data_IF_348460764577
#
_entry.id   IF_348460764577
#
_cell.length_a   1.000
_cell.length_b   1.000
_cell.length_c   1.000
_cell.angle_alpha   90.00
_cell.angle_beta   90.00
_cell.angle_gamma   90.00
#
_symmetry.space_group_name_H-M   'P 1'
#
loop_
_entity.id
_entity.type
_entity.pdbx_description
1 polymer ?
#
# COMPACT_ATOMS: atom_id res chain seq x y z
N UNK A 1 19.91 -8.07 -0.15
CA UNK A 1 20.84 -7.42 1.08
C UNK A 1 22.23 -7.28 0.28
N UNK A 2 22.65 -7.94 -0.37
CA UNK A 2 24.06 -7.16 -0.97
C UNK A 2 24.08 -5.72 -1.30
N UNK A 3 23.02 -5.23 -1.71
CA UNK A 3 23.23 -4.02 -2.15
C UNK A 3 22.70 -2.55 -0.88
N UNK A 4 22.58 -3.09 0.44
CA UNK A 4 21.76 -2.52 1.28
C UNK A 4 20.66 -1.82 0.85
N UNK A 5 19.87 -1.91 0.11
CA UNK A 5 18.71 -1.33 -0.84
C UNK A 5 17.38 -2.46 -0.26
N UNK A 6 16.22 -2.24 -0.33
CA UNK A 6 15.08 -3.32 -0.26
C UNK A 6 14.61 -3.44 -1.43
N UNK A 7 14.55 -4.42 -1.92
CA UNK A 7 13.88 -4.44 -3.32
C UNK A 7 12.72 -4.92 -3.53
N UNK A 8 12.22 -5.87 -2.79
CA UNK A 8 10.79 -6.77 -2.23
C UNK A 8 10.00 -5.77 -0.85
N UNK A 9 8.46 -5.60 -0.40
CA UNK A 9 8.24 -5.49 0.30
C UNK A 9 8.19 -6.65 1.57
N UNK A 10 8.75 -6.54 3.00
CA UNK A 10 8.88 -7.14 3.96
C UNK A 10 7.81 -7.12 4.81
N UNK A 11 7.40 -8.13 5.25
CA UNK A 11 6.19 -8.14 6.40
C UNK A 11 6.78 -8.68 7.67
N UNK A 12 6.67 -7.82 8.86
CA UNK A 12 7.04 -8.47 10.08
C UNK A 12 5.83 -7.66 11.09
N UNK A 13 5.82 -7.86 12.15
CA UNK A 13 4.90 -7.78 13.29
C UNK A 13 5.42 -7.49 13.98
N UNK A 14 4.59 -7.05 15.24
CA UNK A 14 5.40 -6.17 16.31
C UNK A 14 3.94 -6.00 17.14
N UNK A 15 4.28 -5.83 18.45
CA UNK A 15 2.92 -5.27 19.51
C UNK A 15 3.82 -4.40 20.30
N UNK A 16 2.69 -3.55 20.96
CA UNK A 16 2.64 -2.07 21.73
C UNK A 16 1.83 -3.01 23.27
N UNK A 17 1.97 -1.94 24.20
CA UNK A 17 0.71 -2.26 24.78
C UNK A 17 -0.74 -1.99 24.39
N UNK A 18 -0.97 -1.32 23.36
CA UNK A 18 -2.15 -1.16 22.93
C UNK A 18 -2.70 -1.80 21.68
N UNK A 19 -1.97 -2.51 20.88
CA UNK A 19 -1.97 -2.29 19.16
C UNK A 19 -1.16 -3.21 18.34
N UNK A 20 -1.42 -4.26 18.31
CA UNK A 20 -0.73 -5.45 17.05
C UNK A 20 -0.43 -4.38 15.94
N UNK A 21 0.50 -4.61 15.32
CA UNK A 21 1.02 -3.95 13.98
C UNK A 21 1.52 -4.70 12.92
N UNK A 22 1.26 -5.10 11.58
CA UNK A 22 1.78 -5.58 10.78
C UNK A 22 2.57 -4.33 9.74
N UNK A 23 3.82 -4.51 9.31
CA UNK A 23 4.53 -3.64 9.50
C UNK A 23 4.96 -4.05 8.13
N UNK A 24 4.87 -3.40 7.04
CA UNK A 24 5.60 -3.42 5.96
C UNK A 24 6.36 -2.60 5.68
N UNK A 25 7.54 -3.26 4.67
CA UNK A 25 8.60 -2.21 4.97
C UNK A 25 8.79 -1.96 3.23
N UNK A 26 8.64 -0.69 2.68
CA UNK A 26 8.65 -0.69 1.14
C UNK A 26 9.70 -0.17 0.65
N UNK A 27 10.31 -0.32 -0.60
CA UNK A 27 11.47 -0.05 -1.35
C UNK A 27 11.40 1.40 -1.31
N UNK A 28 12.62 2.07 -0.61
CA UNK A 28 12.18 3.62 -0.85
C UNK A 28 13.34 4.28 -2.46
N UNK A 29 13.72 3.04 -3.39
CA UNK A 29 14.20 3.45 -4.66
C UNK A 29 13.35 3.86 -5.59
N UNK A 30 13.56 4.68 -6.34
CA UNK A 30 12.79 5.18 -7.26
C UNK A 30 12.12 4.02 -8.82
N UNK A 31 13.44 3.11 -9.09
CA UNK A 31 13.19 1.89 -9.63
C UNK A 31 11.90 0.92 -9.39
N UNK A 32 11.61 1.24 -8.02
CA UNK A 32 10.81 0.20 -6.82
C UNK A 32 9.19 0.74 -6.62
N UNK A 33 9.13 2.06 -7.42
CA UNK A 33 8.02 2.82 -6.76
C UNK A 33 6.84 2.19 -7.14
N UNK A 34 6.38 1.17 -8.28
CA UNK A 34 5.70 0.18 -8.53
C UNK A 34 5.15 -0.79 -7.53
N UNK A 35 6.13 -1.19 -6.64
CA UNK A 35 6.16 -2.29 -5.45
C UNK A 35 5.56 -1.34 -3.96
N UNK A 36 6.27 0.32 -4.31
CA UNK A 36 5.63 1.39 -3.09
C UNK A 36 4.20 1.55 -3.16
N UNK A 37 4.32 1.62 -4.74
CA UNK A 37 2.33 2.34 -4.42
C UNK A 37 1.42 0.79 -4.08
N UNK A 38 1.72 -0.57 -4.63
CA UNK A 38 1.13 -1.39 -4.29
C UNK A 38 1.35 -1.79 -2.84
N UNK A 39 1.95 -1.95 -1.81
CA UNK A 39 2.36 -1.80 -0.57
C UNK A 39 2.04 -0.95 0.22
N UNK A 40 1.76 0.24 0.23
CA UNK A 40 1.53 1.36 0.70
C UNK A 40 -0.28 1.74 0.51
N UNK A 41 -1.30 0.85 -0.44
CA UNK A 41 -2.43 1.28 -0.69
C UNK A 41 -2.94 0.45 0.16
N UNK A 42 -2.23 -0.45 0.99
CA UNK A 42 -2.82 -1.72 2.23
C UNK A 42 -2.42 -0.67 3.65
N UNK A 43 -2.19 0.55 3.96
CA UNK A 43 -1.77 0.95 5.10
C UNK A 43 -2.67 1.63 5.90
N UNK A 44 -2.83 1.40 6.88
CA UNK A 44 -3.69 2.66 7.25
C UNK A 44 -2.80 3.90 8.27
N UNK A 45 -1.38 3.52 8.20
CA UNK A 45 -0.75 5.04 8.67
C UNK A 45 0.93 4.49 8.01
N UNK A 46 1.53 5.80 7.83
CA UNK A 46 3.26 5.24 7.28
C UNK A 46 3.97 6.03 8.41
N UNK A 47 5.21 5.51 8.49
CA UNK A 47 6.56 6.00 9.36
C UNK A 47 7.34 6.41 7.86
N UNK A 48 7.68 7.57 7.86
CA UNK A 48 8.30 8.69 6.73
C UNK A 48 9.33 8.83 7.75
N UNK A 49 10.98 8.04 6.89
CA UNK A 49 12.60 8.06 7.87
C UNK A 49 13.10 8.90 6.75
N UNK A 50 13.45 9.51 7.26
CA UNK A 50 14.54 11.38 6.83
C UNK A 50 15.58 11.23 7.45
N UNK A 51 16.90 11.20 7.55
CA UNK A 51 18.27 11.75 7.78
C UNK A 51 18.39 12.54 8.05
N UNK A 52 19.07 13.60 9.05
CA UNK A 52 19.17 14.50 9.44
C UNK A 52 20.18 15.31 8.83
N UNK A 53 21.06 14.22 8.50
CA UNK A 53 22.11 14.76 7.71
C UNK A 53 21.97 15.30 6.61
N UNK A 54 21.23 14.63 5.90
CA UNK A 54 20.97 15.12 4.08
C UNK A 54 19.09 15.79 4.02
N UNK A 55 18.72 16.22 5.07
CA UNK A 55 17.64 16.41 5.10
C UNK A 55 16.31 16.09 3.82
N UNK A 56 15.25 16.76 3.44
CA UNK A 56 14.19 15.92 2.92
C UNK A 56 14.79 16.09 1.12
N UNK A 57 15.48 14.79 0.59
CA UNK A 57 15.88 14.74 -0.48
C UNK A 57 14.76 14.72 -1.71
N UNK A 58 15.06 14.75 -3.00
CA UNK A 58 13.76 14.09 -3.89
C UNK A 58 13.16 13.12 -3.49
N UNK A 59 13.65 11.93 -3.24
CA UNK A 59 12.73 10.83 -2.75
C UNK A 59 12.03 11.13 -1.41
N UNK A 60 12.06 11.77 -0.72
CA UNK A 60 11.57 12.30 0.43
C UNK A 60 10.22 12.57 0.08
N UNK A 61 9.98 13.96 -1.34
CA UNK A 61 9.05 14.50 -1.64
C UNK A 61 8.35 13.12 -2.51
N UNK A 62 8.88 12.45 -2.92
CA UNK A 62 8.07 11.32 -4.08
C UNK A 62 7.49 10.60 -2.76
N UNK A 63 7.66 9.90 -1.83
CA UNK A 63 7.38 8.79 -0.75
C UNK A 63 6.30 10.17 0.30
N UNK A 64 6.24 10.88 0.44
CA UNK A 64 4.84 12.02 0.95
C UNK A 64 3.87 11.78 -0.35
N UNK A 65 4.15 12.14 -1.70
CA UNK A 65 3.30 12.34 -2.73
C UNK A 65 2.64 11.17 -2.92
N UNK A 66 3.50 10.24 -2.90
CA UNK A 66 2.75 8.40 -2.93
C UNK A 66 1.88 7.87 -1.80
N UNK A 67 2.29 8.29 -0.57
CA UNK A 67 1.43 8.07 0.22
C UNK A 67 0.06 9.04 0.63
N UNK A 68 0.05 10.25 -0.32
CA UNK A 68 -0.89 10.97 -0.53
C UNK A 68 -1.62 10.47 -1.57
N UNK A 69 -1.41 10.29 -2.84
CA UNK A 69 -1.58 9.36 -3.81
C UNK A 69 -2.72 7.56 -3.21
N UNK A 70 -2.17 7.35 -2.59
CA UNK A 70 -2.82 5.69 -2.06
C UNK A 70 -3.48 5.87 -1.08
N UNK A 71 -3.81 7.43 -0.48
CA UNK A 71 -4.74 7.91 0.96
C UNK A 71 -4.22 7.47 1.86
N UNK A 72 -2.97 6.94 2.38
CA UNK A 72 -2.38 6.67 3.80
C UNK A 72 -2.37 8.09 4.22
N UNK A 73 -3.72 7.58 5.84
CA UNK A 73 -4.50 8.88 6.23
C UNK A 73 -3.46 9.72 7.07
N UNK A 74 -2.61 9.24 7.77
CA UNK A 74 -1.53 9.74 8.39
C UNK A 74 -0.19 9.55 8.57
N UNK A 75 0.75 10.40 8.68
CA UNK A 75 2.37 10.02 8.78
C UNK A 75 2.68 10.22 9.96
N UNK A 76 3.68 9.88 10.30
CA UNK A 76 5.07 10.26 11.30
C UNK A 76 6.02 10.01 10.62
N UNK A 77 6.81 10.86 11.01
CA UNK A 77 8.09 11.15 10.47
C UNK A 77 9.09 10.64 11.70
N UNK A 78 10.30 9.84 11.44
CA UNK A 78 11.41 9.46 12.43
C UNK A 78 12.67 9.67 11.98
N UNK A 79 13.10 10.98 12.30
CA UNK A 79 14.45 12.35 11.72
C UNK A 79 15.61 11.21 12.37
N UNK A 80 16.11 10.29 11.28
CA UNK A 80 17.01 9.53 12.05
C UNK A 80 18.39 9.75 11.72
N UNK A 81 19.67 9.71 12.16
CA UNK A 81 20.98 9.82 12.25
C UNK A 81 21.38 11.36 12.80
N UNK A 82 20.37 11.41 13.80
CA UNK A 82 20.60 12.66 14.73
C UNK A 82 22.48 12.59 15.87
N UNK A 83 22.54 11.57 15.98
CA UNK A 83 23.84 11.14 15.98
C UNK A 83 25.15 11.37 15.86
N UNK A 84 24.99 11.98 14.27
CA UNK A 84 26.27 12.49 13.32
C UNK A 84 25.82 13.72 12.95
N UNK A 85 24.65 14.50 13.95
CA UNK A 85 24.93 16.09 13.65
C UNK A 85 24.76 17.07 14.69
N UNK A 86 26.18 17.46 15.36
CA UNK A 86 26.44 17.97 16.32
C UNK A 86 26.05 19.64 16.62
N UNK A 87 25.44 20.38 15.15
CA UNK A 87 24.29 21.36 14.88
C UNK A 87 23.19 21.35 15.59
N UNK A 88 22.58 21.89 16.86
CA UNK A 88 21.12 21.78 16.71
C UNK A 88 20.26 22.36 16.03
N UNK A 89 21.52 23.64 15.17
CA UNK A 89 20.24 24.39 14.54
C UNK A 89 19.81 24.17 13.29
N UNK A 90 21.32 22.89 12.70
CA UNK A 90 21.03 22.37 11.39
C UNK A 90 19.74 21.54 11.49
N UNK A 91 19.12 20.72 12.76
CA UNK A 91 18.50 19.81 12.85
C UNK A 91 17.23 20.95 13.10
N UNK A 92 17.19 21.41 13.61
CA UNK A 92 15.75 22.80 13.50
C UNK A 92 15.16 22.71 11.83
N UNK A 93 16.26 23.20 11.56
CA UNK A 93 16.24 23.73 9.94
C UNK A 93 15.61 22.24 9.00
N UNK A 94 16.38 20.93 9.36
CA UNK A 94 15.79 20.46 8.63
C UNK A 94 14.10 19.88 9.04
N UNK A 95 14.09 20.18 10.27
CA UNK A 95 12.75 19.48 10.85
C UNK A 95 11.74 20.33 10.63
N UNK A 96 12.27 22.17 10.18
CA UNK A 96 11.14 22.77 9.39
C UNK A 96 10.74 22.59 8.16
N UNK A 97 11.81 22.15 7.02
CA UNK A 97 11.63 21.59 6.05
C UNK A 97 10.64 20.43 5.91
N UNK A 98 10.91 20.03 6.76
CA UNK A 98 10.01 18.39 6.55
C UNK A 98 8.90 18.84 7.05
N UNK A 99 8.63 19.59 7.96
CA UNK A 99 6.66 20.18 8.39
C UNK A 99 6.91 21.02 7.04
N UNK A 100 6.80 22.35 6.53
CA UNK A 100 6.57 22.64 5.49
C UNK A 100 6.71 21.77 4.29
N UNK A 101 7.15 20.65 3.61
CA UNK A 101 7.18 19.87 2.48
C UNK A 101 5.75 18.84 3.25
N UNK A 102 5.84 18.48 4.17
CA UNK A 102 4.48 17.63 4.86
C UNK A 102 3.06 18.60 4.54
N UNK A 103 2.89 19.86 5.17
CA UNK A 103 1.83 20.86 4.62
C UNK A 103 1.57 20.47 3.23
N UNK A 104 2.44 21.08 2.70
CA UNK A 104 2.46 21.08 1.29
C UNK A 104 1.46 19.95 0.24
N UNK A 105 1.66 19.01 1.43
CA UNK A 105 0.80 17.52 0.89
C UNK A 105 -0.43 17.03 1.53
N UNK A 106 -0.84 18.24 1.95
CA UNK A 106 -2.16 17.76 3.34
C UNK A 106 -1.51 17.02 4.36
N UNK A 107 -0.40 16.82 5.25
CA UNK A 107 -0.06 15.81 5.51
C UNK A 107 0.37 17.14 7.03
N UNK A 108 -0.72 17.64 7.62
CA UNK A 108 -0.96 18.74 8.37
C UNK A 108 -0.82 18.01 9.52
N UNK A 109 0.10 18.83 10.92
CA UNK A 109 0.63 18.57 12.42
C UNK A 109 1.36 17.33 12.07
N UNK A 110 1.68 16.42 11.31
CA UNK A 110 2.26 15.26 11.27
C UNK A 110 3.76 15.17 12.72
N UNK A 111 3.74 14.64 13.07
CA UNK A 111 5.08 14.39 14.77
C UNK A 111 5.94 14.21 13.98
N UNK A 112 7.01 14.89 14.08
CA UNK A 112 8.53 14.68 13.67
C UNK A 112 9.22 13.96 14.84
N UNK A 113 9.47 12.64 15.02
CA UNK A 113 10.77 12.16 16.19
C UNK A 113 12.00 12.38 15.74
N UNK A 114 12.93 12.62 16.85
CA UNK A 114 14.24 12.55 16.51
C UNK A 114 15.00 11.83 17.33
N UNK A 115 15.91 11.09 16.21
CA UNK A 115 16.85 9.86 16.91
C UNK A 115 17.92 9.05 15.93
N UNK A 116 18.40 8.39 17.19
CA UNK A 116 19.54 7.49 16.07
C UNK A 116 18.64 5.73 16.00
N UNK A 117 18.55 5.27 15.39
CA UNK A 117 18.09 3.94 14.85
C UNK A 117 19.41 2.82 15.17
N UNK A 118 20.36 3.34 14.63
CA UNK A 118 21.55 2.78 15.01
C UNK A 118 22.09 2.13 16.56
N UNK A 119 22.02 3.79 17.16
CA UNK A 119 22.12 4.15 18.71
C UNK A 119 21.27 2.66 19.21
N UNK A 120 19.95 2.64 18.93
CA UNK A 120 18.60 1.94 19.49
C UNK A 120 19.35 0.59 19.66
N UNK A 121 19.39 0.04 18.22
CA UNK A 121 20.36 -1.13 17.72
C UNK A 121 21.61 -1.38 18.50
N UNK A 122 22.56 -0.75 18.75
CA UNK A 122 23.28 -0.89 19.86
C UNK A 122 23.45 -0.36 21.51
N UNK A 123 22.19 -0.31 21.39
CA UNK A 123 21.84 -0.26 22.75
C UNK A 123 21.93 0.73 23.71
N UNK A 124 21.94 1.88 23.19
CA UNK A 124 22.38 3.23 23.45
C UNK A 124 20.51 3.84 23.99
N UNK A 125 20.98 4.29 25.50
CA UNK A 125 19.71 4.58 25.94
C UNK A 125 19.17 5.40 25.23
N UNK A 126 19.21 6.79 24.45
CA UNK A 126 18.90 7.94 23.52
C UNK A 126 18.18 7.04 22.38
N UNK A 127 18.87 6.56 21.72
CA UNK A 127 18.61 5.33 20.75
C UNK A 127 17.23 5.06 21.17
N UNK A 128 17.21 3.78 22.31
CA UNK A 128 16.25 3.25 22.52
C UNK A 128 14.82 3.72 22.97
N UNK A 129 15.07 5.34 23.52
CA UNK A 129 14.06 5.89 23.72
C UNK A 129 13.20 6.94 23.16
N UNK A 130 13.99 7.07 21.80
CA UNK A 130 13.67 7.51 20.41
C UNK A 130 13.10 6.81 19.83
N UNK A 131 13.19 5.53 19.54
CA UNK A 131 12.18 4.58 19.09
C UNK A 131 11.30 4.04 19.69
N UNK A 132 11.37 4.48 21.12
CA UNK A 132 10.15 3.58 22.29
C UNK A 132 8.55 4.97 21.88
N UNK A 133 9.74 6.72 22.10
CA UNK A 133 8.36 7.73 21.71
C UNK A 133 8.09 7.36 20.15
N UNK A 134 8.73 7.01 19.11
CA UNK A 134 8.25 6.81 17.97
C UNK A 134 7.18 6.07 17.88
N UNK A 135 6.91 4.74 19.00
CA UNK A 135 6.03 3.72 18.50
C UNK A 135 4.94 4.00 19.86
N UNK A 136 5.03 4.94 20.67
CA UNK A 136 4.13 5.60 21.32
C UNK A 136 3.28 6.75 20.62
N UNK A 137 4.60 8.27 19.79
CA UNK A 137 3.39 8.73 18.56
C UNK A 137 2.66 7.79 17.57
N UNK A 138 3.05 6.90 17.32
CA UNK A 138 1.81 6.15 16.23
C UNK A 138 1.02 5.35 16.81
N UNK A 139 0.87 4.86 18.34
CA UNK A 139 -0.05 4.06 18.78
C UNK A 139 -1.33 5.04 19.39
N UNK A 140 -1.09 6.84 19.06
CA UNK A 140 -1.76 7.83 19.50
C UNK A 140 -1.88 8.92 18.42
N UNK A 141 -1.32 8.93 17.49
CA UNK A 141 -1.26 9.81 16.53
C UNK A 141 -1.94 8.79 15.16
N UNK A 142 -2.08 7.91 14.46
CA UNK A 142 -2.27 6.87 13.91
C UNK A 142 -3.60 6.57 14.26
N UNK A 143 -4.86 6.77 14.01
CA UNK A 143 -6.43 6.41 14.42
C UNK A 143 -6.07 4.70 14.09
N UNK A 144 -6.69 4.10 14.86
CA UNK A 144 -7.32 2.59 14.67
C UNK A 144 -8.45 2.85 13.61
N UNK A 145 -7.75 2.10 12.35
CA UNK A 145 -8.93 2.18 11.27
C UNK A 145 -10.27 1.18 11.85
N UNK A 146 -11.30 1.90 11.42
CA UNK A 146 -12.63 0.72 11.45
C UNK A 146 -12.83 -0.22 10.42
N UNK A 147 -12.56 -1.53 11.08
CA UNK A 147 -12.60 -2.73 9.53
C UNK A 147 -14.24 -2.98 10.03
N UNK A 148 -14.45 -3.18 7.97
CA UNK A 148 -15.88 -3.56 7.97
C UNK A 148 -16.08 -5.19 7.96
N UNK A 149 -16.31 -5.33 8.95
CA UNK A 149 -16.36 -6.93 9.27
C UNK A 149 -18.00 -7.38 8.99
N UNK A 150 -18.80 -6.48 9.09
CA UNK A 150 -20.07 -6.68 8.34
C UNK A 150 -20.18 -7.70 7.15
N UNK A 151 -19.16 -6.83 5.82
CA UNK A 151 -19.50 -6.76 4.45
C UNK A 151 -19.21 -8.15 4.33
N UNK A 152 -19.11 -8.71 2.93
CA UNK A 152 -18.68 -9.88 2.18
C UNK A 152 -17.05 -10.30 2.61
N UNK A 153 -16.44 -11.50 2.71
CA UNK A 153 -15.32 -11.13 2.54
C UNK A 153 -14.49 -11.37 1.94
N UNK A 154 -13.13 -10.30 1.54
CA UNK A 154 -12.80 -9.95 0.11
C UNK A 154 -11.39 -9.51 1.13
N UNK A 155 -10.35 -10.51 0.42
CA UNK A 155 -8.30 -10.45 0.64
C UNK A 155 -8.07 -10.21 -0.64
N UNK A 156 -7.21 -8.97 -0.94
CA UNK A 156 -6.17 -8.81 -1.88
C UNK A 156 -4.85 -10.00 -2.00
N UNK A 157 -4.72 -10.81 -3.23
CA UNK A 157 -3.48 -11.62 -2.93
C UNK A 157 -2.30 -10.60 -3.46
N UNK A 158 -1.16 -10.47 -2.29
CA UNK A 158 -0.26 -10.47 -2.38
C UNK A 158 0.94 -11.34 -2.89
N UNK A 159 0.84 -12.33 -2.32
CA UNK A 159 1.86 -13.38 -2.96
C UNK A 159 1.38 -14.89 -2.93
N UNK A 160 2.03 -16.11 -2.93
CA UNK A 160 1.73 -17.20 -3.21
C UNK A 160 2.84 -18.41 -3.41
N UNK A 161 2.75 -19.14 -2.04
CA UNK A 161 3.92 -20.17 -2.12
C UNK A 161 3.06 -21.18 -2.03
N UNK A 162 3.39 -22.60 -2.65
CA UNK A 162 3.22 -23.76 -2.47
C UNK A 162 4.34 -24.64 -0.81
N UNK A 163 3.00 -25.53 0.08
CA UNK A 163 4.34 -25.68 0.95
C UNK A 163 3.91 -27.52 0.90
N UNK A 164 4.73 -28.00 1.00
CA UNK A 164 4.84 -29.76 0.48
C UNK A 164 3.87 -30.67 1.79
N UNK A 165 3.40 -31.04 1.42
CA UNK A 165 1.98 -31.84 2.07
C UNK A 165 1.13 -30.56 2.67
N UNK A 166 0.40 -30.03 2.38
CA UNK A 166 -0.23 -29.00 2.68
C UNK A 166 -1.07 -28.10 1.44
N UNK A 167 -0.30 -27.87 0.43
CA UNK A 167 -1.41 -27.52 -0.69
C UNK A 167 -0.61 -25.38 -0.90
N UNK A 168 -1.28 -24.86 -1.98
CA UNK A 168 -1.28 -23.86 -2.14
C UNK A 168 -2.10 -22.60 -0.98
N UNK A 169 -0.98 -21.56 -0.46
CA UNK A 169 -1.04 -20.72 0.40
C UNK A 169 -1.01 -19.47 -0.78
N UNK A 170 -2.47 -18.76 -0.56
CA UNK A 170 -2.39 -17.33 -0.78
C UNK A 170 -2.21 -16.34 0.19
N UNK A 171 -1.38 -15.14 0.20
CA UNK A 171 -1.24 -14.39 1.29
C UNK A 171 -1.52 -12.96 0.74
N UNK A 172 -2.23 -12.25 1.95
CA UNK A 172 -2.84 -10.49 1.61
C UNK A 172 -3.33 -10.84 2.38
N UNK A 173 -3.40 -9.11 2.81
CA UNK A 173 -4.55 -8.14 3.55
C UNK A 173 -5.73 -8.64 3.48
N UNK A 174 -6.91 -8.75 4.33
CA UNK A 174 -8.42 -8.78 4.29
C UNK A 174 -8.92 -7.39 4.16
N UNK A 175 -9.47 -7.00 3.31
CA UNK A 175 -10.01 -5.47 3.04
C UNK A 175 -10.91 -5.38 3.81
N UNK A 176 -12.37 -6.50 3.75
CA UNK A 176 -13.59 -6.77 4.68
C UNK A 176 -14.38 -8.01 5.04
N UNK A 177 -14.59 -8.42 5.90
CA UNK A 177 -15.20 -9.37 6.30
C UNK A 177 -14.51 -9.83 7.01
N UNK A 178 -15.20 -11.26 7.27
CA UNK A 178 -14.17 -12.42 8.06
C UNK A 178 -14.71 -13.53 7.29
N UNK A 179 -13.11 -14.25 7.38
CA UNK A 179 -12.92 -15.56 6.99
C UNK A 179 -12.26 -16.65 7.53
N UNK A 180 -13.36 -18.14 7.70
CA UNK A 180 -12.82 -19.27 8.56
C UNK A 180 -12.39 -20.32 7.86
N UNK A 181 -11.89 -21.28 8.75
CA UNK A 181 -11.25 -22.37 8.18
C UNK A 181 -12.65 -23.62 7.72
N UNK A 182 -13.15 -23.81 6.89
CA UNK A 182 -14.16 -24.58 5.54
C UNK A 182 -15.03 -23.49 4.99
N UNK A 183 -14.81 -21.93 5.36
CA UNK A 183 -15.47 -21.64 4.06
C UNK A 183 -15.21 -21.74 2.69
N UNK A 184 -16.28 -21.23 1.91
CA UNK A 184 -16.21 -21.71 0.48
C UNK A 184 -15.57 -19.95 -0.25
N UNK A 185 -14.74 -20.51 -0.67
CA UNK A 185 -14.02 -18.92 -1.85
C UNK A 185 -14.16 -18.64 -3.30
N UNK A 186 -14.38 -17.97 -4.04
CA UNK A 186 -14.21 -17.98 -5.26
C UNK A 186 -12.73 -16.87 -5.24
N UNK A 187 -11.80 -17.40 -6.39
CA UNK A 187 -10.39 -16.73 -6.73
C UNK A 187 -10.85 -15.91 -7.99
N UNK A 188 -10.56 -14.28 -7.94
CA UNK A 188 -11.15 -13.60 -9.25
C UNK A 188 -10.39 -12.77 -9.63
N UNK A 189 -10.49 -12.25 -10.51
CA UNK A 189 -9.28 -11.66 -11.34
C UNK A 189 -8.29 -12.06 -12.74
N UNK A 190 -7.35 -11.14 -13.68
CA UNK A 190 -6.90 -11.72 -14.27
C UNK A 190 -6.80 -13.04 -15.71
N UNK A 191 -8.41 -13.46 -15.39
CA UNK A 191 -9.01 -14.25 -16.09
C UNK A 191 -10.55 -13.78 -16.34
N UNK A 192 -11.37 -14.05 -17.18
CA UNK A 192 -12.52 -14.37 -17.40
C UNK A 192 -13.58 -15.75 -16.12
N UNK A 193 -12.64 -16.65 -16.01
CA UNK A 193 -13.07 -18.04 -15.46
C UNK A 193 -12.44 -17.50 -13.98
N UNK A 194 -13.61 -17.59 -12.96
CA UNK A 194 -13.39 -17.60 -11.81
C UNK A 194 -12.94 -18.89 -11.08
N UNK A 195 -12.34 -19.34 -10.34
CA UNK A 195 -12.13 -20.08 -10.03
C UNK A 195 -12.75 -20.24 -8.47
N UNK A 196 -13.01 -21.45 -7.67
CA UNK A 196 -13.90 -21.63 -6.78
C UNK A 196 -12.89 -22.40 -5.89
N UNK A 197 -12.83 -22.67 -4.57
CA UNK A 197 -12.03 -23.37 -3.53
C UNK A 197 -12.59 -23.52 -2.39
N UNK A 198 -12.10 -24.39 -1.36
CA UNK A 198 -12.38 -23.96 0.20
C UNK A 198 -10.94 -23.86 1.16
N UNK A 199 -11.27 -22.73 1.86
CA UNK A 199 -10.10 -22.23 2.71
C UNK A 199 -9.84 -23.48 3.47
N UNK A 200 -8.97 -24.13 3.76
CA UNK A 200 -8.18 -25.23 4.52
C UNK A 200 -7.35 -25.11 5.81
N UNK A 201 -7.21 -23.75 5.73
CA UNK A 201 -6.67 -23.04 6.98
C UNK A 201 -6.10 -21.85 7.05
N UNK A 202 -6.04 -21.17 7.84
CA UNK A 202 -5.94 -19.60 8.00
C UNK A 202 -4.57 -19.28 8.77
N UNK A 203 -3.71 -18.78 8.52
CA UNK A 203 -2.51 -18.71 9.10
C UNK A 203 -2.60 -16.91 9.40
N UNK A 204 -1.07 -16.52 10.00
CA UNK A 204 -0.68 -15.21 10.42
C UNK A 204 0.25 -15.64 10.97
N UNK A 205 1.60 -15.14 10.72
CA UNK A 205 2.60 -14.76 10.95
C UNK A 205 3.36 -16.20 11.87
N UNK A 206 2.99 -17.61 10.91
CA UNK A 206 3.12 -18.82 11.06
C UNK A 206 2.33 -19.30 12.49
N UNK A 207 1.29 -18.40 12.27
CA UNK A 207 0.30 -19.06 13.96
C UNK A 207 -0.84 -19.51 13.26
N UNK A 208 -1.77 -20.48 13.58
CA UNK A 208 -3.28 -21.39 12.92
C UNK A 208 -4.27 -20.59 13.85
N UNK A 209 -4.90 -19.64 13.00
CA UNK A 209 -5.89 -18.88 13.44
C UNK A 209 -7.01 -19.84 12.90
N UNK A 210 -8.49 -19.66 14.00
CA UNK A 210 -9.95 -20.10 13.80
C UNK A 210 -10.47 -19.34 12.76
N UNK A 211 -9.92 -18.02 12.11
CA UNK A 211 -10.62 -16.69 11.63
C UNK A 211 -9.52 -15.88 10.96
N UNK A 212 -9.98 -15.63 10.10
CA UNK A 212 -8.92 -14.15 9.77
C UNK A 212 -9.93 -12.99 9.55
N UNK A 213 -9.42 -11.67 10.08
CA UNK A 213 -11.00 -10.58 9.72
C UNK A 213 -10.36 -9.16 8.96
N UNK A 214 -11.14 -8.25 8.93
CA UNK A 214 -10.94 -7.26 7.98
C UNK A 214 -9.55 -6.26 8.86
N UNK A 215 -8.75 -6.27 7.84
CA UNK A 215 -7.60 -5.05 8.38
C UNK A 215 -6.62 -6.32 9.02
N UNK A 216 -6.39 -7.95 8.83
CA UNK A 216 -5.65 -8.55 9.10
C UNK A 216 -4.54 -9.12 8.02
N UNK A 217 -3.47 -9.40 8.13
CA UNK A 217 -2.45 -9.68 7.06
C UNK A 217 -2.25 -11.06 7.18
N UNK A 218 -2.96 -12.01 6.04
CA UNK A 218 -3.48 -14.04 6.51
C UNK A 218 -2.72 -14.61 5.28
N UNK A 219 -2.20 -15.55 5.34
CA UNK A 219 -2.20 -16.62 4.62
C UNK A 219 -3.54 -17.65 5.04
N UNK A 220 -4.05 -17.93 3.71
CA UNK A 220 -5.17 -18.48 3.38
C UNK A 220 -5.06 -20.17 2.49
N UNK A 221 -4.99 -21.31 3.21
CA UNK A 221 -4.63 -22.13 2.59
C UNK A 221 -5.76 -22.80 1.93
N UNK A 222 -5.62 -23.35 0.26
CA UNK A 222 -6.65 -23.33 -0.03
C UNK A 222 -6.85 -25.04 -1.43
N UNK A 223 -7.89 -25.74 -1.01
CA UNK A 223 -8.19 -26.70 -1.35
C UNK A 223 -8.15 -27.06 -3.04
N UNK A 224 -7.16 -27.65 -3.22
CA UNK A 224 -7.25 -28.27 -4.84
C UNK A 224 -7.10 -27.04 -5.91
N UNK A 225 -6.38 -25.77 -5.53
CA UNK A 225 -5.62 -25.00 -6.17
C UNK A 225 -4.09 -25.26 -7.04
N UNK A 226 -3.38 -24.89 -7.78
CA UNK A 226 -1.99 -24.85 -7.98
C UNK A 226 -1.29 -23.61 -8.14
N UNK A 227 -0.33 -23.43 -6.75
CA UNK A 227 0.56 -22.41 -7.33
C UNK A 227 0.23 -21.16 -8.27
N UNK A 228 0.43 -21.82 -9.62
CA UNK A 228 0.37 -21.25 -10.90
C UNK A 228 -0.98 -20.70 -11.36
N UNK A 229 -2.36 -21.13 -10.65
CA UNK A 229 -3.47 -20.51 -10.92
C UNK A 229 -3.96 -19.26 -10.24
N UNK A 230 -2.62 -19.23 -8.97
CA UNK A 230 -2.91 -18.13 -8.12
C UNK A 230 -2.06 -17.24 -8.84
N UNK A 231 -2.44 -15.70 -8.82
CA UNK A 231 -1.18 -14.56 -8.90
C UNK A 231 -1.46 -13.06 -8.35
N UNK A 232 -0.38 -12.89 -7.74
CA UNK A 232 -0.57 -11.56 -7.27
C UNK A 232 -1.47 -10.60 -8.16
N UNK A 233 -2.63 -9.95 -7.47
CA UNK A 233 -3.36 -9.04 -7.81
C UNK A 233 -4.80 -9.45 -8.42
N UNK A 234 -4.99 -10.90 -7.76
CA UNK A 234 -6.42 -11.66 -8.20
C UNK A 234 -6.70 -11.11 -6.66
N UNK A 235 -8.15 -11.75 -6.24
CA UNK A 235 -8.78 -11.50 -5.08
C UNK A 235 -9.75 -12.74 -4.92
N UNK A 236 -9.55 -13.19 -3.69
CA UNK A 236 -10.36 -14.35 -2.83
C UNK A 236 -11.18 -13.58 -1.60
N UNK A 237 -12.37 -14.06 -2.68
CA UNK A 237 -14.11 -13.07 -2.04
C UNK A 237 -15.01 -14.16 -1.63
N UNK A 238 -16.02 -14.08 -0.73
CA UNK A 238 -17.17 -14.63 -0.81
C UNK A 238 -17.72 -14.98 -2.19
N UNK A 239 -18.04 -16.37 -2.00
CA UNK A 239 -18.94 -16.81 -3.78
C UNK A 239 -19.86 -15.74 -4.33
N UNK A 240 -19.61 -15.20 -4.91
CA UNK A 240 -20.57 -14.20 -6.19
C UNK A 240 -20.39 -13.32 -5.46
N UNK A 241 -19.97 -12.63 -4.68
CA UNK A 241 -20.16 -11.21 -4.14
C UNK A 241 -18.94 -10.34 -5.25
N UNK A 242 -18.09 -10.31 -6.13
CA UNK A 242 -17.29 -9.49 -6.91
C UNK A 242 -17.00 -10.49 -7.86
N UNK A 243 -16.88 -9.47 -9.01
CA UNK A 243 -17.13 -10.00 -10.87
C UNK A 243 -15.83 -9.26 -11.40
N UNK A 244 -14.77 -10.09 -12.34
CA UNK A 244 -14.07 -9.28 -13.00
C UNK A 244 -14.63 -8.21 -13.97
N UNK A 245 -13.95 -7.36 -13.92
CA UNK A 245 -14.43 -6.28 -15.05
C UNK A 245 -12.86 -6.02 -15.72
N UNK A 246 -13.67 -5.75 -17.16
CA UNK A 246 -12.38 -5.10 -18.22
C UNK A 246 -12.72 -3.56 -18.57
N UNK A 247 -13.86 -3.52 -18.72
CA UNK A 247 -14.04 -2.16 -19.32
C UNK A 247 -15.08 -1.46 -18.25
N UNK A 248 -14.55 -0.23 -17.81
CA UNK A 248 -15.28 0.83 -16.70
C UNK A 248 -15.21 2.36 -16.76
N UNK A 249 -16.34 3.04 -16.29
CA UNK A 249 -16.12 4.57 -16.33
C UNK A 249 -15.79 4.93 -14.95
N UNK A 250 -14.49 5.88 -15.28
CA UNK A 250 -14.14 6.58 -13.50
C UNK A 250 -14.22 8.03 -14.09
N UNK A 251 -14.52 8.59 -13.02
CA UNK A 251 -14.25 10.09 -12.66
C UNK A 251 -12.58 9.95 -12.27
N UNK A 252 -11.81 11.08 -12.83
CA UNK A 252 -10.21 11.28 -12.50
C UNK A 252 -9.85 12.34 -12.16
N UNK A 253 -8.97 12.90 -11.17
CA UNK A 253 -8.22 14.08 -11.50
C UNK A 253 -6.78 14.09 -11.97
N UNK A 254 -6.46 15.09 -12.89
CA UNK A 254 -5.40 14.79 -13.71
C UNK A 254 -4.16 15.31 -12.97
N UNK A 255 -3.48 15.23 -11.83
CA UNK A 255 -2.45 15.91 -11.50
C UNK A 255 -1.59 16.98 -11.93
N UNK A 256 -1.09 18.03 -11.59
CA UNK A 256 -0.85 18.90 -11.98
C UNK A 256 1.24 18.72 -11.95
N UNK A 257 1.73 19.06 -12.41
CA UNK A 257 3.52 19.47 -12.38
C UNK A 257 3.58 19.31 -10.93
N UNK A 258 3.18 20.41 -10.40
CA UNK A 258 3.36 21.14 -8.52
C UNK A 258 3.10 19.84 -8.12
N UNK A 259 1.67 19.43 -8.40
CA UNK A 259 1.10 18.21 -7.23
C UNK A 259 2.31 17.02 -7.78
N UNK A 260 3.52 16.85 -8.41
CA UNK A 260 3.90 15.54 -8.81
C UNK A 260 3.53 15.07 -10.51
N UNK A 261 2.51 15.20 -10.91
CA UNK A 261 2.11 14.79 -12.05
C UNK A 261 2.39 15.35 -13.29
N UNK A 262 1.94 15.11 -14.25
CA UNK A 262 2.24 15.30 -15.81
C UNK A 262 1.96 17.33 -16.14
N UNK A 263 3.19 17.02 -17.12
CA UNK A 263 2.98 18.87 -17.55
C UNK A 263 2.50 18.66 -19.13
N UNK A 264 2.29 17.57 -19.43
CA UNK A 264 1.29 17.58 -20.84
C UNK A 264 0.31 16.86 -20.99
N UNK A 265 -1.00 17.61 -21.84
CA UNK A 265 -1.94 16.72 -22.33
C UNK A 265 -2.11 15.57 -22.46
N UNK A 266 -2.94 14.90 -22.23
CA UNK A 266 -3.36 13.33 -23.12
C UNK A 266 -4.24 13.42 -23.81
N UNK A 267 -4.22 12.38 -24.81
CA UNK A 267 -5.05 12.18 -25.81
C UNK A 267 -5.76 10.93 -25.78
N UNK A 268 -6.91 11.29 -26.61
CA UNK A 268 -7.66 9.48 -26.72
C UNK A 268 -6.31 8.32 -27.29
N UNK A 269 -7.57 7.34 -26.52
CA UNK A 269 -6.18 6.20 -26.81
C UNK A 269 -4.83 6.06 -25.95
N UNK A 270 -5.13 6.98 -24.73
CA UNK A 270 -3.27 6.94 -24.15
C UNK A 270 -3.57 5.54 -23.44
N UNK A 271 -2.00 5.40 -23.40
CA UNK A 271 -2.40 3.71 -22.57
C UNK A 271 -1.63 3.45 -21.18
N UNK A 272 -1.38 4.36 -20.21
CA UNK A 272 -1.19 4.23 -19.12
C UNK A 272 -1.25 2.91 -18.21
N UNK A 273 -0.51 2.98 -17.20
CA UNK A 273 -0.71 1.95 -16.50
C UNK A 273 -1.32 2.13 -15.08
N UNK A 274 -2.74 1.52 -14.35
CA UNK A 274 -3.37 1.44 -13.72
C UNK A 274 -3.54 0.62 -12.63
N UNK A 275 -3.16 0.99 -11.35
CA UNK A 275 -2.85 0.62 -9.82
C UNK A 275 -4.21 0.16 -9.40
N UNK A 276 -4.47 -0.81 -9.58
CA UNK A 276 -5.61 -1.47 -8.12
C UNK A 276 -5.15 -2.72 -7.26
N UNK A 277 -5.76 -2.44 -5.99
CA UNK A 277 -4.96 -2.82 -5.12
C UNK A 277 -3.50 -3.00 -5.24
N UNK A 278 -3.48 -4.47 -5.12
CA UNK A 278 -1.84 -5.11 -5.46
C UNK A 278 -1.86 -5.70 -6.90
N UNK A 279 -2.64 -5.25 -7.51
CA UNK A 279 -2.32 -5.56 -9.78
C UNK A 279 -1.83 -3.76 -9.83
N UNK A 280 -1.21 -3.90 -11.04
CA UNK A 280 -0.96 -2.85 -12.02
C UNK A 280 -1.60 -3.51 -13.25
N UNK A 281 -2.09 -2.59 -14.23
CA UNK A 281 -2.29 -3.61 -15.50
C UNK A 281 -2.37 -2.24 -16.61
N UNK A 282 -1.95 -2.28 -17.83
CA UNK A 282 -2.28 -1.61 -19.11
C UNK A 282 -4.12 -1.22 -19.14
N UNK A 283 -4.14 -0.33 -19.26
CA UNK A 283 -5.25 -0.19 -19.83
C UNK A 283 -5.36 1.13 -20.81
N UNK A 284 -6.63 1.34 -22.17
CA UNK A 284 -6.82 2.18 -22.77
C UNK A 284 -7.57 2.92 -22.12
N UNK A 285 -7.63 4.44 -22.62
CA UNK A 285 -8.26 5.66 -22.14
C UNK A 285 -8.97 6.15 -23.54
N UNK A 286 -10.80 5.94 -23.38
CA UNK A 286 -10.85 7.01 -24.01
C UNK A 286 -12.07 7.81 -23.70
N UNK A 287 -11.87 9.42 -24.21
CA UNK A 287 -12.45 10.23 -23.56
C UNK A 287 -14.06 10.22 -24.44
N UNK A 288 -15.10 11.12 -23.41
CA UNK A 288 -16.35 11.06 -23.98
C UNK A 288 -16.33 12.33 -25.55
N UNK A 289 -17.24 11.83 -26.33
CA UNK A 289 -17.90 12.64 -27.43
C UNK A 289 -17.41 14.01 -27.65
N UNK A 290 -16.61 14.34 -28.43
CA UNK A 290 -16.17 15.91 -28.64
C UNK A 290 -14.73 15.99 -27.30
N UNK A 291 -14.53 15.64 -26.63
CA UNK A 291 -13.02 15.95 -26.01
C UNK A 291 -11.91 15.30 -26.71
N UNK A 292 -11.16 16.46 -27.38
CA UNK A 292 -9.75 15.81 -28.17
C UNK A 292 -8.88 15.56 -27.28
N UNK A 293 -8.48 16.45 -26.03
CA UNK A 293 -7.51 15.87 -24.77
C UNK A 293 -7.68 16.10 -23.56
N UNK A 294 -7.08 16.09 -22.68
CA UNK A 294 -7.34 16.05 -21.22
C UNK A 294 -5.76 17.00 -20.76
N UNK A 295 -6.76 18.02 -19.89
CA UNK A 295 -5.52 19.00 -19.20
C UNK A 295 -5.01 18.53 -17.90
N UNK A 296 -3.55 18.87 -17.37
CA UNK A 296 -2.76 18.28 -16.18
C UNK A 296 -4.30 19.83 -15.69
N UNK A 297 -4.93 19.03 -14.04
CA UNK A 297 -5.33 19.52 -13.49
C UNK A 297 -6.85 19.78 -13.75
N UNK A 298 -7.49 18.79 -14.79
CA UNK A 298 -8.61 18.53 -14.74
C UNK A 298 -9.18 17.18 -13.86
N UNK A 299 -10.40 17.57 -13.52
CA UNK A 299 -11.53 16.63 -13.47
C UNK A 299 -12.65 16.11 -14.75
N UNK A 300 -12.59 14.78 -14.88
CA UNK A 300 -12.83 14.07 -16.00
C UNK A 300 -13.34 13.01 -16.34
N UNK A 301 -14.53 12.61 -16.74
CA UNK A 301 -15.01 11.33 -16.94
C UNK A 301 -14.20 10.19 -18.28
N UNK A 302 -13.76 9.43 -17.57
CA UNK A 302 -13.12 8.20 -18.42
C UNK A 302 -13.73 7.08 -18.68
N UNK A 303 -13.77 6.78 -19.93
CA UNK A 303 -13.74 5.02 -20.03
C UNK A 303 -12.95 4.82 -20.44
N UNK A 304 -12.30 3.24 -19.87
CA UNK A 304 -11.40 2.34 -19.78
C UNK A 304 -11.93 1.21 -20.24
N UNK A 305 -10.70 0.48 -21.18
CA UNK A 305 -10.40 -0.76 -21.24
C UNK A 305 -8.91 -1.23 -21.10
N UNK A 306 -9.50 -2.15 -20.01
CA UNK A 306 -8.24 -2.68 -19.67
C UNK A 306 -7.58 -4.34 -20.33
N UNK A 307 -6.34 -4.70 -20.16
CA UNK A 307 -6.25 -5.68 -21.43
C UNK A 307 -6.34 -6.98 -20.51
N UNK A 308 -6.97 -7.32 -19.22
CA UNK A 308 -7.23 -8.10 -18.25
C UNK A 308 -8.47 -7.81 -17.66
N UNK A 309 -9.38 -8.84 -17.29
CA UNK A 309 -9.90 -8.54 -16.12
C UNK A 309 -9.54 -8.19 -14.46
N UNK A 310 -9.65 -7.18 -13.99
CA UNK A 310 -9.68 -6.89 -12.48
C UNK A 310 -10.96 -6.84 -11.86
N UNK A 311 -11.25 -7.42 -10.81
CA UNK A 311 -12.00 -7.56 -9.45
C UNK A 311 -12.35 -6.61 -9.26
N UNK A 312 -13.58 -6.11 -9.42
CA UNK A 312 -14.18 -4.15 -8.82
C UNK A 312 -15.41 -3.93 -8.79
N UNK A 313 -15.49 -3.61 -7.85
CA UNK A 313 -16.61 -2.65 -7.82
C UNK A 313 -17.37 -1.35 -7.53
N UNK A 314 -18.36 -0.47 -7.94
CA UNK A 314 -18.66 0.68 -7.76
C UNK A 314 -17.38 1.71 -6.88
N UNK A 315 -16.98 2.56 -6.53
CA UNK A 315 -16.04 3.18 -5.73
C UNK A 315 -14.75 2.56 -5.89
N UNK A 316 -14.25 1.31 -6.30
CA UNK A 316 -13.30 0.97 -6.19
C UNK A 316 -12.06 2.41 -6.75
N UNK A 317 -10.95 2.47 -5.62
CA UNK A 317 -10.37 3.44 -5.94
C UNK A 317 -9.28 3.42 -7.05
N UNK A 318 -8.51 4.14 -7.56
CA UNK A 318 -7.36 3.41 -8.53
C UNK A 318 -6.18 4.68 -8.96
N UNK A 319 -4.95 4.25 -8.83
CA UNK A 319 -3.76 5.25 -9.17
C UNK A 319 -3.99 5.10 -10.87
N UNK A 320 -3.09 5.83 -11.88
CA UNK A 320 -3.09 5.70 -12.53
C UNK A 320 -1.65 6.55 -13.26
N UNK A 321 -0.66 6.44 -13.87
CA UNK A 321 0.70 6.28 -13.73
C UNK A 321 1.18 5.89 -15.14
N UNK A 322 2.05 6.86 -15.70
CA UNK A 322 3.05 6.31 -16.92
C UNK A 322 3.94 6.03 -16.13
N UNK A 323 4.69 4.53 -17.14
CA UNK A 323 5.40 3.37 -16.83
C UNK A 323 7.12 4.50 -16.70
#
# INVERSE_FOLDING_TARGET
>A
KERGITINTAHIEYETENRHYAHVDCPGHADYVKNMVTGAAQMDGGILVCAATDGPMPQTREHILLAKQVNVPRLVVFMNKTDLVDDEELIELVEMELGDLLESYDFNDTPIIKGSALGALNGEQSGVDSVMELMKTVDTWIETPVRDEAKAFLMSVEDVFSITGRGTVATGAIETGIIRTGDPVDIVGLSEEKMSSTVTGVEMFRKILDEGRAGENCGLLLRGIEKEQIKRGMVIAKPGSITPHAKFKAEVYILKKEEGGRHTPFHNNYRPQFYFRTLDVTGTIQLESGREMVMPGDNVTIDVELITGVAMDIGLRFAIREG
#
